data_IF_341551998592
#
_entry.id   IF_341551998592
#
_cell.length_a   1.000
_cell.length_b   1.000
_cell.length_c   1.000
_cell.angle_alpha   90.00
_cell.angle_beta   90.00
_cell.angle_gamma   90.00
#
_symmetry.space_group_name_H-M   'P 1'
#
loop_
_entity.id
_entity.type
_entity.pdbx_description
1 polymer ?
#
# COMPACT_ATOMS: atom_id res chain seq x y z
N UNK A 1 59.64 41.41 7.08
CA UNK A 1 58.11 40.62 6.59
C UNK A 1 58.14 39.51 7.05
N UNK A 2 57.17 39.36 8.19
CA UNK A 2 57.26 37.80 8.57
C UNK A 2 55.81 36.93 7.96
N UNK A 3 56.20 36.05 7.70
CA UNK A 3 55.84 34.69 6.44
C UNK A 3 54.74 33.91 8.00
N UNK A 4 53.32 34.33 7.74
CA UNK A 4 52.52 33.98 8.21
C UNK A 4 52.28 31.97 7.95
N UNK A 5 52.70 31.57 9.07
CA UNK A 5 52.95 29.94 8.57
C UNK A 5 51.08 29.87 8.74
N UNK A 6 50.37 28.92 7.71
CA UNK A 6 49.26 28.61 7.93
C UNK A 6 49.24 27.13 8.50
N UNK A 7 48.91 26.56 9.52
CA UNK A 7 48.81 25.27 9.70
C UNK A 7 47.72 24.79 9.57
N UNK A 8 48.17 24.39 8.09
CA UNK A 8 46.44 23.12 7.91
C UNK A 8 46.61 22.11 9.03
N UNK A 9 46.00 21.83 9.63
CA UNK A 9 45.64 20.50 10.77
C UNK A 9 44.62 19.85 9.75
N UNK A 10 45.31 18.37 9.37
CA UNK A 10 44.61 17.86 8.68
C UNK A 10 43.15 16.92 9.61
N UNK A 11 42.09 16.86 8.96
CA UNK A 11 41.38 16.10 9.88
C UNK A 11 41.79 14.57 9.78
N UNK A 12 41.71 14.33 11.72
CA UNK A 12 41.93 12.99 12.01
C UNK A 12 40.73 12.06 11.44
N UNK A 13 42.12 10.71 11.02
CA UNK A 13 41.14 9.48 11.16
C UNK A 13 39.69 9.34 12.14
N UNK A 14 40.05 9.73 13.08
CA UNK A 14 38.97 9.27 14.50
C UNK A 14 37.93 10.47 14.22
N UNK A 15 38.18 11.55 13.62
CA UNK A 15 37.07 12.61 13.54
C UNK A 15 36.64 12.46 12.45
N UNK A 16 36.65 11.67 11.28
CA UNK A 16 35.97 11.02 10.54
C UNK A 16 34.81 10.23 10.73
N UNK A 17 35.95 9.07 11.99
CA UNK A 17 35.05 8.22 12.28
C UNK A 17 33.93 8.33 13.18
N UNK A 18 33.66 9.24 14.38
CA UNK A 18 33.05 9.61 14.99
C UNK A 18 31.86 10.25 14.11
N UNK A 19 32.59 11.38 13.00
CA UNK A 19 31.02 11.71 12.43
C UNK A 19 30.54 10.52 11.55
N UNK A 20 30.86 9.88 11.00
CA UNK A 20 29.96 8.92 10.41
C UNK A 20 29.21 7.84 11.23
N UNK A 21 29.94 7.76 12.40
CA UNK A 21 29.53 7.13 13.51
C UNK A 21 27.99 7.99 14.21
N UNK A 22 28.26 9.50 14.62
CA UNK A 22 27.28 10.14 14.81
C UNK A 22 25.86 10.10 13.78
N UNK A 23 25.79 10.49 12.29
CA UNK A 23 25.94 10.60 11.61
C UNK A 23 24.51 8.98 11.06
N UNK A 24 25.02 7.97 11.28
CA UNK A 24 24.76 6.54 11.45
C UNK A 24 23.71 6.61 12.70
N UNK A 25 23.85 6.80 14.17
CA UNK A 25 22.98 6.71 15.41
C UNK A 25 22.11 8.31 14.91
N UNK A 26 22.20 8.86 14.15
CA UNK A 26 20.75 9.91 13.71
C UNK A 26 20.43 9.33 12.72
N UNK A 27 20.41 8.78 11.85
CA UNK A 27 19.75 8.02 11.00
C UNK A 27 19.24 6.96 11.26
N UNK A 28 18.89 6.65 12.29
CA UNK A 28 18.12 5.65 13.20
C UNK A 28 16.65 6.03 12.99
N UNK A 29 16.64 7.22 13.34
CA UNK A 29 15.03 8.06 13.01
C UNK A 29 14.17 8.69 11.90
N UNK A 30 14.34 7.94 10.95
CA UNK A 30 13.21 8.35 10.17
C UNK A 30 12.48 7.19 10.03
N UNK A 31 11.38 7.08 9.42
CA UNK A 31 10.32 6.05 9.48
C UNK A 31 9.57 5.73 10.84
N UNK A 32 8.18 6.09 11.37
CA UNK A 32 6.85 6.45 10.82
C UNK A 32 6.04 7.71 11.39
N UNK A 33 6.01 8.31 10.43
CA UNK A 33 5.15 9.77 10.82
C UNK A 33 3.74 8.93 10.19
N UNK A 34 3.34 8.12 10.74
CA UNK A 34 1.54 7.80 10.98
C UNK A 34 1.01 9.56 11.30
N UNK A 35 0.74 10.22 10.34
CA UNK A 35 -0.46 11.16 10.73
C UNK A 35 -1.41 11.16 11.34
N UNK A 36 -1.55 10.94 12.67
CA UNK A 36 -2.11 10.19 13.69
C UNK A 36 -2.92 12.13 13.67
N UNK A 37 -3.96 12.26 12.99
CA UNK A 37 -4.66 14.03 13.42
C UNK A 37 -5.53 13.17 13.02
N UNK A 38 -6.63 13.51 13.89
CA UNK A 38 -8.35 13.38 13.81
C UNK A 38 -8.82 12.65 14.33
N UNK A 39 -9.21 12.05 15.21
CA UNK A 39 -10.22 11.71 16.15
C UNK A 39 -11.45 10.82 15.25
N UNK A 40 -11.22 9.16 15.38
CA UNK A 40 -12.19 8.26 15.15
C UNK A 40 -13.21 8.58 13.87
N UNK A 41 -13.18 9.09 13.26
CA UNK A 41 -13.62 9.20 11.55
C UNK A 41 -12.79 8.26 10.29
N UNK A 42 -11.59 7.93 10.90
CA UNK A 42 -11.07 7.69 9.34
C UNK A 42 -10.13 6.28 9.60
N UNK A 43 -10.49 5.28 10.61
CA UNK A 43 -10.07 3.93 10.78
C UNK A 43 -10.23 2.95 10.01
N UNK A 44 -11.44 2.47 9.25
CA UNK A 44 -11.84 1.92 8.24
C UNK A 44 -11.32 1.93 6.75
N UNK A 45 -10.85 3.21 6.45
CA UNK A 45 -10.21 3.68 5.22
C UNK A 45 -8.36 3.31 5.53
N UNK A 46 -8.70 3.72 6.92
CA UNK A 46 -6.23 3.35 6.98
C UNK A 46 -6.88 1.59 6.95
N UNK A 47 -7.50 1.00 7.94
CA UNK A 47 -7.28 -0.58 7.81
C UNK A 47 -7.99 -1.26 6.23
N UNK A 48 -8.17 -0.77 5.43
CA UNK A 48 -8.46 -0.99 4.03
C UNK A 48 -7.56 -0.70 3.21
N UNK A 49 -6.28 0.55 3.51
CA UNK A 49 -5.59 0.92 2.77
C UNK A 49 -4.46 -0.19 3.66
N UNK A 50 -4.13 -0.42 4.77
CA UNK A 50 -3.51 -1.14 5.58
C UNK A 50 -3.34 -2.92 5.12
N UNK A 51 -4.84 -3.29 4.56
CA UNK A 51 -5.04 -4.63 4.26
C UNK A 51 -4.16 -5.01 2.74
N UNK A 52 -4.53 -3.83 1.98
CA UNK A 52 -4.08 -3.66 0.96
C UNK A 52 -2.38 -3.48 0.32
N UNK A 53 -1.72 -2.89 1.69
CA UNK A 53 -0.30 -2.91 1.39
C UNK A 53 -0.24 -4.34 2.07
N UNK A 54 -0.81 -4.93 2.83
CA UNK A 54 -0.32 -5.72 3.25
C UNK A 54 -0.61 -7.38 2.50
N UNK A 55 -1.35 -7.32 1.45
CA UNK A 55 -1.60 -8.34 0.10
C UNK A 55 -0.89 -8.27 -0.37
N UNK A 56 -0.04 -6.47 -0.91
CA UNK A 56 1.23 -6.45 -1.54
C UNK A 56 1.88 -6.77 -1.43
N UNK A 57 2.82 -6.90 -0.14
CA UNK A 57 3.52 -7.23 0.02
C UNK A 57 3.76 -8.82 0.96
N UNK A 58 2.70 -9.19 1.19
CA UNK A 58 2.18 -10.92 1.57
C UNK A 58 2.73 -11.46 0.29
N UNK A 59 1.97 -10.84 -0.94
CA UNK A 59 2.38 -11.60 -2.34
C UNK A 59 3.89 -11.70 -2.77
N UNK A 60 4.75 -10.64 -2.43
CA UNK A 60 5.82 -10.95 -2.81
C UNK A 60 6.83 -12.23 -1.52
N UNK A 61 6.21 -11.44 -0.22
CA UNK A 61 6.92 -12.84 0.91
C UNK A 61 6.46 -14.11 0.39
N UNK A 62 5.23 -14.56 0.41
CA UNK A 62 5.25 -16.04 0.09
C UNK A 62 5.15 -16.47 -1.88
N UNK A 63 5.27 -15.78 -2.13
CA UNK A 63 5.21 -15.77 -3.58
C UNK A 63 4.37 -16.36 -4.28
N UNK A 64 2.99 -15.96 -3.87
CA UNK A 64 1.75 -16.16 -4.46
C UNK A 64 0.50 -14.99 -5.26
N UNK A 65 0.17 -15.22 -6.24
CA UNK A 65 -0.61 -14.20 -6.52
C UNK A 65 -2.16 -14.08 -5.64
N UNK A 66 -2.07 -12.94 -5.21
CA UNK A 66 -3.14 -12.30 -4.18
C UNK A 66 -4.40 -11.61 -5.03
N UNK A 67 -5.66 -11.89 -4.62
CA UNK A 67 -6.54 -10.99 -5.26
C UNK A 67 -7.73 -10.12 -4.09
N UNK A 68 -7.85 -9.12 -4.06
CA UNK A 68 -8.35 -8.56 -3.68
C UNK A 68 -9.93 -8.98 -4.13
N UNK A 69 -10.97 -8.69 -3.51
CA UNK A 69 -12.31 -8.97 -4.22
C UNK A 69 -13.25 -8.00 -3.58
N UNK A 70 -13.59 -7.85 -3.93
CA UNK A 70 -15.01 -6.49 -3.54
C UNK A 70 -16.34 -7.21 -3.92
N UNK A 71 -17.61 -7.80 -3.00
CA UNK A 71 -18.49 -7.78 -3.21
C UNK A 71 -19.48 -6.62 -2.77
N UNK A 72 -20.89 -6.45 -2.72
CA UNK A 72 -21.89 -5.62 -2.09
C UNK A 72 -21.66 -5.41 -1.04
N UNK A 73 -21.62 -6.52 0.16
CA UNK A 73 -21.02 -6.65 1.18
C UNK A 73 -20.03 -6.64 1.96
N UNK A 74 -18.55 -6.52 1.29
CA UNK A 74 -18.02 -6.22 1.66
C UNK A 74 -16.81 -6.78 0.83
N UNK A 75 -15.60 -7.20 1.24
CA UNK A 75 -14.05 -7.17 0.83
C UNK A 75 -13.99 -8.44 1.48
N UNK A 76 -12.89 -9.04 0.71
CA UNK A 76 -11.99 -10.07 0.71
C UNK A 76 -10.63 -10.66 0.12
N UNK A 77 -10.10 -11.58 0.96
CA UNK A 77 -8.42 -11.60 0.12
C UNK A 77 -8.62 -12.77 -0.37
N UNK A 78 -7.68 -13.28 -1.49
CA UNK A 78 -7.75 -14.62 -2.05
C UNK A 78 -6.26 -14.89 -3.01
N UNK A 79 -6.22 -16.26 -2.93
CA UNK A 79 -4.89 -16.72 -3.47
C UNK A 79 -5.26 -17.02 -4.85
N UNK A 80 -4.43 -17.54 -5.43
CA UNK A 80 -4.40 -18.21 -6.76
C UNK A 80 -3.76 -19.51 -6.54
N UNK A 81 -4.46 -20.45 -6.45
CA UNK A 81 -3.24 -21.63 -6.41
C UNK A 81 -4.00 -22.85 -7.20
N UNK A 82 -3.25 -23.68 -8.26
CA UNK A 82 -3.84 -24.50 -9.05
C UNK A 82 -5.15 -24.10 -9.76
N UNK A 83 -4.80 -22.90 -10.58
CA UNK A 83 -5.82 -22.38 -11.68
C UNK A 83 -7.58 -22.12 -10.67
N UNK A 84 -7.32 -21.89 -9.72
CA UNK A 84 -8.55 -21.54 -9.28
C UNK A 84 -8.15 -20.04 -7.72
N UNK A 85 -9.24 -19.60 -7.48
CA UNK A 85 -8.67 -18.82 -6.66
C UNK A 85 -9.38 -19.59 -5.09
N UNK A 86 -9.03 -19.01 -4.21
CA UNK A 86 -9.29 -20.12 -3.01
C UNK A 86 -9.50 -18.51 -1.47
N UNK A 87 -10.13 -18.40 -1.35
CA UNK A 87 -10.40 -17.28 -0.06
C UNK A 87 -9.87 -17.67 0.89
N UNK A 88 -8.84 -16.68 1.35
CA UNK A 88 -8.05 -16.58 2.39
C UNK A 88 -8.64 -16.37 3.49
N UNK A 89 -8.83 -17.41 4.46
CA UNK A 89 -10.25 -17.51 5.32
C UNK A 89 -9.24 -16.71 7.10
N UNK A 90 -8.75 -15.37 6.64
CA UNK A 90 -8.66 -14.82 7.90
C UNK A 90 -7.01 -15.27 7.96
N UNK A 91 -6.14 -14.33 7.78
CA UNK A 91 -4.69 -14.33 8.49
C UNK A 91 -4.28 -13.00 9.14
N UNK A 92 -3.65 -13.28 10.22
CA UNK A 92 -2.99 -11.78 10.85
C UNK A 92 -3.02 -10.94 10.58
N UNK A 93 -2.00 -10.51 9.00
CA UNK A 93 -2.30 -9.61 8.19
C UNK A 93 -3.18 -9.71 6.88
N UNK A 94 -4.84 -9.80 6.65
CA UNK A 94 -5.67 -10.30 5.98
C UNK A 94 -6.84 -10.54 6.48
N UNK A 95 -7.41 -9.14 6.50
CA UNK A 95 -9.27 -9.47 7.28
C UNK A 95 -9.69 -9.37 6.06
N UNK A 96 -11.11 -10.41 6.41
CA UNK A 96 -12.42 -10.06 5.38
C UNK A 96 -13.26 -9.44 6.09
N UNK A 97 -13.80 -8.00 5.74
CA UNK A 97 -14.41 -6.78 6.12
C UNK A 97 -15.68 -6.46 5.44
N UNK A 98 -16.60 -6.91 6.31
CA UNK A 98 -17.88 -6.46 5.42
C UNK A 98 -18.06 -5.24 5.69
N UNK A 99 -18.96 -4.59 4.48
CA UNK A 99 -19.62 -2.80 4.62
C UNK A 99 -20.19 -2.86 5.71
N UNK A 100 -20.34 -1.61 6.34
CA UNK A 100 -21.26 -1.00 7.05
C UNK A 100 -22.26 0.32 6.32
N UNK A 101 -22.99 0.89 7.13
CA UNK A 101 -23.70 1.94 6.57
C UNK A 101 -22.68 3.51 6.51
N UNK A 102 -21.95 3.23 7.14
CA UNK A 102 -21.00 4.47 6.92
C UNK A 102 -19.52 4.16 6.17
N UNK A 103 -19.63 2.87 5.80
CA UNK A 103 -18.36 2.62 5.09
C UNK A 103 -18.49 1.35 4.14
N UNK A 104 -18.10 1.56 3.04
CA UNK A 104 -18.15 0.50 1.91
C UNK A 104 -16.76 1.26 0.53
N UNK A 105 -16.51 0.19 -0.25
CA UNK A 105 -15.76 0.38 -1.18
C UNK A 105 -16.37 -0.06 -2.10
N UNK A 106 -16.23 0.69 -3.40
CA UNK A 106 -16.44 0.21 -5.20
C UNK A 106 -15.27 0.54 -5.74
N UNK A 107 -15.52 -0.29 -7.18
CA UNK A 107 -14.48 0.30 -8.41
C UNK A 107 -14.81 1.51 -9.01
N UNK A 108 -13.75 2.46 -8.71
CA UNK A 108 -13.50 3.54 -9.47
C UNK A 108 -13.06 3.24 -10.28
N UNK A 109 -13.26 4.77 -11.29
CA UNK A 109 -12.83 4.67 -13.09
C UNK A 109 -11.14 4.74 -12.65
N UNK A 110 -10.79 3.56 -13.45
CA UNK A 110 -9.52 3.15 -13.61
C UNK A 110 -9.37 4.05 -15.52
N UNK A 111 -8.66 4.93 -15.97
CA UNK A 111 -8.51 4.98 -17.60
C UNK A 111 -7.73 3.87 -18.36
N UNK A 112 -8.12 2.86 -18.17
CA UNK A 112 -7.67 1.45 -19.02
C UNK A 112 -8.79 1.43 -19.98
N UNK A 113 -8.24 1.65 -21.09
CA UNK A 113 -8.57 0.98 -23.08
C UNK A 113 -8.11 -0.66 -22.54
N UNK A 114 -9.28 -0.85 -22.18
CA UNK A 114 -9.46 -2.38 -23.42
C UNK A 114 -10.70 -3.06 -22.91
N UNK A 115 -11.97 -2.86 -23.61
CA UNK A 115 -13.33 -3.55 -23.20
C UNK A 115 -12.67 -5.22 -23.35
N UNK A 116 -12.95 -5.79 -22.12
CA UNK A 116 -12.74 -7.24 -22.78
C UNK A 116 -14.57 -7.51 -22.15
N UNK A 117 -15.38 -8.36 -23.31
CA UNK A 117 -16.21 -8.33 -23.12
C UNK A 117 -15.86 -10.06 -22.54
N UNK A 118 -16.55 -10.35 -21.56
CA UNK A 118 -16.70 -11.82 -21.34
C UNK A 118 -17.95 -12.66 -21.30
N UNK A 119 -18.07 -13.53 -21.82
CA UNK A 119 -19.33 -14.17 -22.47
C UNK A 119 -20.06 -14.06 -21.36
N UNK A 120 -21.61 -14.18 -21.58
CA UNK A 120 -22.21 -13.96 -20.97
C UNK A 120 -22.97 -15.32 -19.92
N UNK A 121 -22.32 -16.13 -19.52
CA UNK A 121 -22.91 -17.61 -18.72
C UNK A 121 -21.72 -18.00 -17.51
N UNK A 122 -20.80 -17.49 -17.77
CA UNK A 122 -19.64 -17.50 -16.56
C UNK A 122 -19.52 -16.23 -15.64
N UNK A 123 -20.17 -16.30 -14.27
CA UNK A 123 -19.87 -15.24 -13.05
C UNK A 123 -18.70 -15.76 -12.92
N UNK A 124 -17.48 -14.99 -13.95
CA UNK A 124 -15.84 -15.30 -13.25
C UNK A 124 -15.79 -13.93 -12.51
N UNK A 125 -15.69 -14.54 -11.08
CA UNK A 125 -15.06 -14.13 -9.82
C UNK A 125 -14.30 -12.93 -10.46
N UNK A 126 -13.71 -12.08 -10.67
CA UNK A 126 -12.62 -11.72 -10.89
C UNK A 126 -12.50 -10.44 -9.71
N UNK A 127 -10.89 -10.93 -9.51
CA UNK A 127 -10.57 -9.58 -8.45
C UNK A 127 -10.10 -8.19 -8.86
N UNK A 128 -10.86 -7.72 -7.91
CA UNK A 128 -11.19 -6.25 -8.04
C UNK A 128 -8.97 -5.30 -8.07
N UNK A 129 -8.52 -6.17 -7.90
CA UNK A 129 -6.77 -6.09 -7.95
C UNK A 129 -6.26 -7.32 -7.76
N UNK A 130 -5.33 -7.21 -8.67
CA UNK A 130 -4.21 -8.59 -8.37
C UNK A 130 -3.05 -8.16 -7.95
N UNK A 131 -2.56 -8.82 -7.19
CA UNK A 131 -1.12 -8.73 -6.91
C UNK A 131 -0.24 -9.48 -7.07
N UNK A 132 1.04 -9.42 -7.89
CA UNK A 132 1.76 -10.09 -8.18
C UNK A 132 3.15 -10.67 -7.23
N UNK A 133 3.93 -11.65 -7.33
CA UNK A 133 4.90 -11.79 -6.60
C UNK A 133 6.14 -10.94 -6.63
N UNK A 134 6.12 -10.29 -7.65
CA UNK A 134 7.24 -9.58 -8.36
C UNK A 134 6.95 -8.11 -7.77
N UNK A 135 6.12 -7.75 -7.05
CA UNK A 135 5.84 -6.68 -6.74
C UNK A 135 4.82 -5.51 -8.07
N UNK A 136 4.40 -6.65 -8.95
CA UNK A 136 3.67 -5.54 -9.95
C UNK A 136 1.75 -5.82 -9.60
N UNK A 137 1.44 -4.69 -9.75
CA UNK A 137 0.38 -4.92 -9.69
C UNK A 137 -0.77 -3.90 -10.92
N UNK A 138 -2.30 -4.21 -11.40
CA UNK A 138 -2.40 -3.49 -12.15
C UNK A 138 -3.12 -2.20 -11.72
N UNK A 139 -2.73 -0.89 -12.66
CA UNK A 139 -3.55 0.53 -12.11
C UNK A 139 -4.69 0.25 -11.43
N UNK A 140 -5.10 0.76 -10.21
CA UNK A 140 -6.79 0.96 -9.71
C UNK A 140 -7.02 1.77 -9.00
N UNK A 141 -8.68 1.85 -9.28
CA UNK A 141 -9.25 3.56 -8.40
C UNK A 141 -10.19 2.41 -7.62
N UNK A 142 -10.18 3.06 -6.74
CA UNK A 142 -11.28 2.52 -5.42
C UNK A 142 -12.46 3.87 -5.13
N UNK A 143 -13.37 4.05 -4.92
CA UNK A 143 -14.28 4.95 -4.03
C UNK A 143 -14.71 4.29 -2.99
N UNK A 144 -14.03 4.98 -2.12
CA UNK A 144 -14.01 5.00 -0.57
C UNK A 144 -15.55 5.89 -0.39
N UNK A 145 -16.73 5.38 0.27
CA UNK A 145 -17.29 5.94 0.74
C UNK A 145 -17.88 6.22 2.19
N UNK A 146 -17.32 7.21 2.88
CA UNK A 146 -17.09 6.97 4.52
C UNK A 146 -18.74 8.25 4.66
N UNK A 147 -18.61 8.01 6.19
CA UNK A 147 -20.04 8.88 6.69
C UNK A 147 -19.99 10.55 6.03
N UNK A 148 -19.23 11.14 6.21
CA UNK A 148 -18.70 12.51 5.90
C UNK A 148 -17.94 12.79 4.65
N UNK A 149 -17.01 12.14 3.84
CA UNK A 149 -16.39 12.01 2.70
C UNK A 149 -16.78 10.49 1.75
N UNK A 150 -16.42 11.55 1.09
CA UNK A 150 -15.98 10.26 -0.45
C UNK A 150 -14.68 10.43 -0.81
N UNK A 151 -13.68 9.40 -0.67
CA UNK A 151 -12.43 9.09 -1.03
C UNK A 151 -11.82 8.53 -1.77
N UNK A 152 -11.35 9.21 -3.07
CA UNK A 152 -10.61 8.24 -3.89
C UNK A 152 -9.18 7.53 -3.97
N UNK A 153 -9.22 6.69 -3.92
CA UNK A 153 -7.95 6.01 -3.54
C UNK A 153 -7.55 5.46 -4.80
N UNK A 154 -6.01 5.85 -5.92
CA UNK A 154 -5.40 5.37 -6.78
C UNK A 154 -4.16 4.83 -6.46
N UNK A 155 -3.94 3.44 -7.09
CA UNK A 155 -2.53 2.96 -6.71
C UNK A 155 -2.12 2.21 -8.20
N UNK A 156 -0.79 2.84 -8.32
CA UNK A 156 -0.07 2.59 -10.10
C UNK A 156 0.97 1.97 -9.47
N UNK A 157 1.68 0.83 -10.40
CA UNK A 157 2.63 0.39 -10.27
C UNK A 157 4.16 0.89 -11.21
N UNK A 158 5.15 1.57 -10.57
CA UNK A 158 5.60 0.20 -9.21
C UNK A 158 4.88 1.45 -7.63
N UNK A 159 5.00 0.76 -6.88
CA UNK A 159 3.93 1.25 -5.84
C UNK A 159 4.45 3.11 -5.53
N UNK A 160 3.10 3.45 -6.06
CA UNK A 160 2.99 5.09 -5.21
C UNK A 160 1.10 5.02 -5.56
N UNK A 161 0.75 4.78 -4.44
CA UNK A 161 -1.08 5.43 -3.75
C UNK A 161 -0.72 6.72 -3.67
N UNK A 162 -2.31 7.76 -4.21
CA UNK A 162 -1.96 8.90 -3.78
C UNK A 162 -3.66 8.70 -3.53
N UNK A 163 -4.23 9.59 -2.24
CA UNK A 163 -4.92 9.85 -1.85
C UNK A 163 -5.97 11.37 -2.04
N UNK A 164 -6.83 10.96 -3.28
CA UNK A 164 -7.25 12.48 -2.80
C UNK A 164 -9.06 12.46 -2.07
N UNK A 165 -9.45 13.72 -2.06
CA UNK A 165 -10.31 14.07 -1.07
C UNK A 165 -11.42 14.86 -2.12
N UNK A 166 -12.52 14.18 -2.36
CA UNK A 166 -13.67 14.99 -3.30
C UNK A 166 -14.94 15.53 -2.48
#
# INVERSE_FOLDING_TARGET
MKQMIINQRGFSLIEIIIVIFLVGLTSVSVIINFTRNEQNHNNEVGDFMSNIENAYYTSIISGEVLGLFLDKDGYSFHNFRQGVWKEIISSEYLEKKKFTKDFNVSKGRVRQSNNHILDNNAVLIFPSIIFFPNGFHYPFSFIVNTKDNRIVITGNSPVEYELKYE
#
